data_IF_500262297085
#
_entry.id   IF_500262297085
#
_cell.length_a   1.000
_cell.length_b   1.000
_cell.length_c   1.000
_cell.angle_alpha   90.00
_cell.angle_beta   90.00
_cell.angle_gamma   90.00
#
_symmetry.space_group_name_H-M   'P 1'
#
loop_
_entity.id
_entity.type
_entity.pdbx_description
1 polymer ?
#
# COMPACT_ATOMS: atom_id res chain seq x y z
N UNK A 1 -14.28 -16.87 -17.60
CA UNK A 1 -14.05 -16.05 -18.28
C UNK A 1 -14.03 -14.77 -16.64
N UNK A 2 -14.52 -15.65 -15.89
CA UNK A 2 -14.40 -15.16 -13.91
C UNK A 2 -13.26 -16.35 -13.39
N UNK A 3 -13.12 -17.86 -14.18
CA UNK A 3 -12.06 -18.47 -13.66
C UNK A 3 -10.43 -17.73 -13.79
N UNK A 4 -10.30 -17.00 -14.37
CA UNK A 4 -8.77 -16.73 -14.35
C UNK A 4 -9.01 -15.67 -13.38
N UNK A 5 -9.43 -14.64 -13.11
CA UNK A 5 -9.54 -13.97 -11.90
C UNK A 5 -9.73 -14.66 -10.59
N UNK A 6 -10.47 -15.41 -10.59
CA UNK A 6 -10.43 -16.38 -9.07
C UNK A 6 -9.03 -16.91 -9.00
N UNK A 7 -8.61 -17.83 -9.88
CA UNK A 7 -7.02 -18.16 -10.38
C UNK A 7 -6.10 -17.26 -9.83
N UNK A 8 -6.27 -16.38 -10.61
CA UNK A 8 -4.74 -14.95 -9.86
C UNK A 8 -5.44 -14.45 -8.57
N UNK A 9 -6.20 -14.64 -7.89
CA UNK A 9 -6.41 -14.00 -7.08
C UNK A 9 -5.90 -15.21 -5.81
N UNK A 10 -5.99 -16.28 -5.96
CA UNK A 10 -6.18 -17.13 -5.32
C UNK A 10 -4.71 -17.83 -5.29
N UNK A 11 -3.83 -17.11 -6.49
CA UNK A 11 -2.22 -17.06 -6.39
C UNK A 11 -1.59 -15.73 -5.82
N UNK A 12 -2.12 -14.48 -5.97
CA UNK A 12 -1.96 -13.53 -5.23
C UNK A 12 -1.91 -13.24 -3.86
N UNK A 13 -2.81 -13.09 -3.32
CA UNK A 13 -3.18 -13.25 -1.73
C UNK A 13 -2.27 -14.24 -1.19
N UNK A 14 -2.01 -15.42 -1.61
CA UNK A 14 -1.04 -16.25 -0.71
C UNK A 14 0.55 -16.01 -0.80
N UNK A 15 1.09 -15.02 -1.78
CA UNK A 15 2.01 -14.76 -2.42
C UNK A 15 2.31 -13.55 -1.41
N UNK A 16 1.68 -12.46 -1.54
CA UNK A 16 1.80 -11.37 -0.88
C UNK A 16 1.71 -11.55 1.06
N UNK A 17 0.58 -12.51 1.37
CA UNK A 17 0.59 -12.97 2.90
C UNK A 17 1.81 -13.72 2.87
N UNK A 18 2.84 -14.62 2.40
CA UNK A 18 4.23 -15.13 2.53
C UNK A 18 4.88 -14.07 2.69
N UNK A 19 4.74 -13.13 1.24
CA UNK A 19 5.54 -12.17 1.28
C UNK A 19 5.86 -11.11 2.66
N UNK A 20 4.46 -10.87 3.42
CA UNK A 20 4.60 -10.14 4.66
C UNK A 20 5.10 -11.30 5.61
N UNK A 21 4.99 -12.58 5.84
CA UNK A 21 5.37 -13.44 7.01
C UNK A 21 7.12 -13.72 6.42
N UNK A 22 7.24 -13.80 5.59
CA UNK A 22 8.82 -13.82 5.60
C UNK A 22 10.01 -12.93 6.14
N UNK A 23 9.17 -11.42 5.52
CA UNK A 23 9.99 -10.15 5.89
C UNK A 23 11.21 -10.04 5.35
N UNK A 24 11.95 -9.36 5.85
CA UNK A 24 13.64 -8.37 5.41
C UNK A 24 13.60 -8.47 4.08
N UNK A 25 14.88 -8.87 3.66
CA UNK A 25 14.59 -8.40 1.86
C UNK A 25 13.73 -9.42 1.17
N UNK A 26 12.96 -10.53 1.67
CA UNK A 26 12.45 -11.19 0.78
C UNK A 26 10.88 -10.46 0.06
N UNK A 27 10.28 -9.40 1.61
CA UNK A 27 9.37 -8.37 1.85
C UNK A 27 9.59 -7.60 1.00
N UNK A 28 10.95 -6.74 1.22
CA UNK A 28 11.72 -6.03 0.24
C UNK A 28 11.69 -6.03 -1.45
N UNK A 29 11.87 -7.29 -1.99
CA UNK A 29 11.63 -7.54 -3.25
C UNK A 29 10.88 -7.53 -3.69
N UNK A 30 9.63 -8.55 -2.90
CA UNK A 30 8.50 -8.50 -3.26
C UNK A 30 7.45 -7.20 -3.76
N UNK A 31 7.97 -6.35 -2.97
CA UNK A 31 7.31 -4.59 -2.83
C UNK A 31 8.02 -4.12 -3.80
N UNK A 32 9.39 -4.12 -3.84
CA UNK A 32 10.04 -3.74 -5.45
C UNK A 32 9.31 -4.02 -6.41
N UNK A 33 9.36 -5.14 -6.88
CA UNK A 33 8.47 -5.53 -7.89
C UNK A 33 6.92 -4.90 -8.48
N UNK A 34 6.33 -4.88 -7.03
CA UNK A 34 5.44 -4.29 -7.29
C UNK A 34 5.22 -2.46 -7.37
N UNK A 35 6.24 -2.10 -7.10
CA UNK A 35 6.43 -0.82 -7.29
C UNK A 35 7.13 -0.39 -8.59
N UNK A 36 8.32 -0.92 -8.88
CA UNK A 36 8.49 -0.96 -10.34
C UNK A 36 7.30 -1.36 -11.41
N UNK A 37 6.50 -2.41 -11.19
CA UNK A 37 5.71 -2.36 -11.78
C UNK A 37 4.37 -1.59 -12.22
N UNK A 38 4.25 -1.33 -11.02
CA UNK A 38 2.68 0.05 -10.44
C UNK A 38 3.26 1.78 -11.15
N UNK A 39 4.49 1.67 -11.32
CA UNK A 39 5.43 2.87 -11.99
C UNK A 39 5.74 2.78 -13.47
N UNK A 40 5.85 1.69 -14.46
CA UNK A 40 5.79 1.12 -15.54
C UNK A 40 4.50 1.25 -16.02
N UNK A 41 3.45 1.09 -15.44
CA UNK A 41 1.97 1.34 -15.90
C UNK A 41 1.74 3.00 -15.23
N UNK A 42 2.18 3.68 -14.42
CA UNK A 42 1.85 5.04 -14.30
C UNK A 42 2.59 5.88 -15.57
N UNK A 43 4.05 5.64 -15.86
CA UNK A 43 4.38 5.81 -17.03
C UNK A 43 4.05 5.68 -18.37
N UNK A 44 3.28 4.76 -18.27
CA UNK A 44 2.38 4.64 -19.81
C UNK A 44 1.30 4.80 -19.98
N UNK A 45 0.41 5.65 -18.59
CA UNK A 45 -0.34 6.21 -19.08
C UNK A 45 0.19 7.80 -18.98
N UNK A 46 1.81 8.50 -18.95
CA UNK A 46 1.63 9.55 -18.51
C UNK A 46 2.21 9.78 -19.82
N UNK A 47 2.60 8.50 -20.60
CA UNK A 47 3.00 8.77 -22.34
C UNK A 47 1.82 9.05 -23.00
N UNK A 48 0.60 7.89 -22.76
CA UNK A 48 -0.75 8.34 -23.42
C UNK A 48 -0.97 9.61 -23.71
N UNK A 49 -0.41 10.75 -22.85
CA UNK A 49 -0.78 12.40 -23.24
C UNK A 49 0.45 12.77 -23.73
N UNK A 50 1.25 11.90 -24.20
CA UNK A 50 2.95 12.87 -25.26
C UNK A 50 3.35 13.59 -24.29
N UNK A 51 3.48 13.23 -22.85
CA UNK A 51 4.46 13.43 -22.03
C UNK A 51 5.60 12.66 -21.95
N UNK A 52 7.02 13.50 -21.66
CA UNK A 52 8.20 11.97 -21.60
C UNK A 52 8.72 12.63 -20.81
N UNK A 53 8.18 11.10 -19.87
CA UNK A 53 9.15 12.09 -18.25
C UNK A 53 10.14 11.37 -18.19
N UNK A 54 11.20 11.55 -17.12
CA UNK A 54 12.49 10.74 -17.01
C UNK A 54 12.24 9.33 -16.45
N UNK A 55 10.95 8.71 -16.68
CA UNK A 55 10.89 6.86 -16.48
C UNK A 55 11.91 6.27 -16.13
N UNK A 56 12.79 5.91 -16.88
CA UNK A 56 13.96 5.03 -16.23
C UNK A 56 14.90 5.49 -15.16
N UNK A 57 14.97 7.08 -15.09
CA UNK A 57 15.74 7.23 -13.90
C UNK A 57 14.94 7.47 -12.54
N UNK A 58 13.49 7.84 -13.27
CA UNK A 58 13.02 7.62 -11.79
C UNK A 58 12.38 6.20 -10.82
N UNK A 59 12.54 5.30 -12.27
CA UNK A 59 12.01 4.01 -11.68
C UNK A 59 13.75 3.63 -10.81
N UNK A 60 14.95 3.55 -11.69
CA UNK A 60 16.25 3.30 -11.17
C UNK A 60 16.25 4.05 -9.43
N UNK A 61 15.93 5.41 -9.28
CA UNK A 61 16.06 5.93 -8.12
C UNK A 61 14.93 5.55 -7.55
N UNK A 62 13.77 5.34 -7.58
CA UNK A 62 12.83 4.68 -6.35
C UNK A 62 13.34 3.19 -6.16
N UNK A 63 13.69 2.41 -6.69
CA UNK A 63 14.40 0.86 -6.91
C UNK A 63 15.52 1.54 -5.34
N UNK A 64 16.54 2.26 -6.00
CA UNK A 64 17.37 2.72 -4.75
C UNK A 64 16.85 3.53 -3.22
N UNK A 65 15.65 3.90 -3.19
CA UNK A 65 15.18 4.45 -1.79
C UNK A 65 14.40 3.17 -1.42
N UNK A 66 13.84 2.61 -2.16
CA UNK A 66 13.41 1.08 -1.63
C UNK A 66 14.49 0.12 -0.38
N UNK A 67 15.41 0.03 -1.55
CA UNK A 67 17.05 -0.42 -0.84
C UNK A 67 17.06 0.07 0.45
N UNK A 68 17.33 1.79 0.40
CA UNK A 68 18.31 2.36 1.64
C UNK A 68 16.65 2.42 2.60
N UNK A 69 15.16 2.33 2.18
CA UNK A 69 14.74 2.18 3.53
C UNK A 69 14.80 0.41 4.18
N UNK A 70 14.66 -0.33 3.32
CA UNK A 70 15.62 -1.40 4.14
C UNK A 70 16.65 -1.13 5.28
N UNK A 71 17.63 -0.76 4.55
CA UNK A 71 18.84 -0.34 5.31
C UNK A 71 18.80 0.38 6.36
N UNK A 72 18.46 1.37 5.86
CA UNK A 72 18.30 3.02 7.22
C UNK A 72 17.54 3.68 6.61
N UNK A 73 16.20 3.78 7.56
CA UNK A 73 15.30 4.12 7.73
C UNK A 73 14.95 5.76 7.60
N UNK A 74 16.42 6.54 8.21
CA UNK A 74 16.59 7.84 8.35
C UNK A 74 17.39 8.60 7.36
N UNK A 75 17.85 7.37 6.41
CA UNK A 75 18.34 8.31 5.24
C UNK A 75 17.25 8.49 4.26
N UNK A 76 16.22 7.69 4.36
CA UNK A 76 15.05 7.04 2.94
C UNK A 76 14.37 8.79 2.73
N UNK A 77 14.19 9.44 3.78
CA UNK A 77 13.71 10.64 3.28
C UNK A 77 14.96 12.07 2.62
N UNK A 78 16.27 11.73 3.41
CA UNK A 78 16.70 12.67 2.20
C UNK A 78 17.14 12.22 0.78
N UNK A 79 16.66 11.01 0.47
CA UNK A 79 16.86 10.30 -0.66
C UNK A 79 16.24 11.69 -1.71
N UNK A 80 14.69 11.79 -1.16
CA UNK A 80 13.83 12.55 -1.62
C UNK A 80 14.49 13.58 -2.28
N UNK A 81 15.00 14.83 -1.87
CA UNK A 81 15.24 16.08 -2.62
C UNK A 81 16.44 15.81 -3.22
N UNK A 82 17.70 14.78 -2.81
CA UNK A 82 18.56 14.13 -4.06
C UNK A 82 18.21 13.69 -4.73
N UNK A 83 17.37 12.23 -5.45
CA UNK A 83 16.68 12.11 -6.26
C UNK A 83 15.88 13.34 -7.25
N UNK A 84 14.90 14.18 -7.03
CA UNK A 84 14.59 15.12 -7.46
C UNK A 84 15.02 15.67 -8.35
N UNK A 85 16.59 16.64 -7.88
CA UNK A 85 17.59 17.11 -8.46
C UNK A 85 17.94 16.57 -9.36
N UNK A 86 18.28 14.99 -9.34
CA UNK A 86 18.91 14.51 -10.18
C UNK A 86 18.26 13.95 -11.51
N UNK A 87 16.86 13.45 -11.12
CA UNK A 87 15.87 13.90 -12.49
C UNK A 87 15.82 15.24 -13.10
N UNK A 88 15.90 16.13 -12.20
CA UNK A 88 16.08 17.48 -12.94
C UNK A 88 16.99 18.29 -14.04
N UNK A 89 18.31 17.72 -12.63
CA UNK A 89 19.27 18.13 -14.20
C UNK A 89 18.99 16.92 -14.98
N UNK A 90 18.94 15.79 -15.10
CA UNK A 90 19.29 14.69 -16.08
C UNK A 90 18.31 15.09 -17.48
N UNK A 91 17.25 15.51 -16.94
CA UNK A 91 16.00 16.30 -18.09
C UNK A 91 16.78 17.72 -18.77
N UNK A 92 17.62 18.02 -18.49
CA UNK A 92 18.33 18.99 -18.79
C UNK A 92 19.41 18.85 -19.97
N UNK A 93 19.89 17.82 -20.21
CA UNK A 93 20.17 17.21 -20.60
C UNK A 93 19.70 16.27 -21.63
N UNK A 94 18.85 16.11 -22.07
CA UNK A 94 17.72 15.56 -23.17
C UNK A 94 17.55 16.44 -23.94
N UNK A 95 17.90 15.49 -25.29
CA UNK A 95 17.98 16.24 -26.84
C UNK A 95 16.43 17.43 -26.71
N UNK A 96 15.33 16.85 -25.99
CA UNK A 96 14.15 18.15 -26.33
C UNK A 96 14.43 18.84 -24.86
N UNK A 97 13.88 20.05 -25.20
CA UNK A 97 13.48 20.87 -24.25
C UNK A 97 12.88 20.13 -23.27
N UNK A 98 12.50 19.83 -22.06
CA UNK A 98 11.98 19.20 -20.82
C UNK A 98 10.72 20.21 -20.73
N UNK A 99 9.59 20.16 -20.43
CA UNK A 99 8.42 20.91 -20.05
C UNK A 99 7.93 20.90 -18.60
N UNK A 100 7.19 21.72 -18.01
CA UNK A 100 6.70 21.28 -17.01
C UNK A 100 6.40 20.60 -16.86
N UNK A 101 5.13 19.67 -17.96
CA UNK A 101 4.80 18.69 -17.53
C UNK A 101 5.56 17.29 -17.43
N UNK A 102 6.79 17.11 -18.06
CA UNK A 102 7.83 16.63 -17.70
C UNK A 102 8.53 16.04 -16.32
N UNK A 103 9.04 17.32 -16.22
CA UNK A 103 9.40 17.71 -15.06
C UNK A 103 8.60 17.05 -14.09
N UNK A 104 7.02 17.29 -13.91
CA UNK A 104 6.14 17.57 -13.15
C UNK A 104 5.28 15.59 -12.93
N UNK A 105 5.21 15.06 -14.40
CA UNK A 105 5.34 13.45 -13.96
C UNK A 105 6.26 12.57 -13.29
N UNK A 106 7.60 13.41 -13.65
CA UNK A 106 8.82 12.56 -13.15
C UNK A 106 8.88 12.64 -11.32
N UNK A 107 8.78 13.57 -11.34
CA UNK A 107 8.73 13.73 -9.64
C UNK A 107 7.38 13.20 -9.43
N UNK A 108 6.25 13.29 -9.52
CA UNK A 108 5.03 12.58 -8.93
C UNK A 108 5.29 11.30 -9.18
N UNK A 109 6.13 10.53 -10.26
CA UNK A 109 6.25 9.08 -10.29
C UNK A 109 6.80 8.46 -9.23
N UNK A 110 8.13 9.55 -9.16
CA UNK A 110 9.09 9.30 -7.85
C UNK A 110 7.91 9.27 -6.52
N UNK A 111 7.44 10.39 -6.34
CA UNK A 111 6.63 10.44 -4.89
C UNK A 111 5.42 9.35 -4.58
N UNK A 112 4.86 9.31 -6.29
CA UNK A 112 3.00 8.78 -5.47
C UNK A 112 3.56 7.01 -5.69
N UNK A 113 5.08 6.59 -6.77
CA UNK A 113 5.24 5.18 -6.95
C UNK A 113 6.36 4.68 -6.14
N UNK A 114 7.17 5.76 -6.21
CA UNK A 114 8.60 4.92 -5.52
C UNK A 114 8.16 5.54 -3.81
N UNK A 115 7.71 6.81 -3.13
CA UNK A 115 8.14 7.09 -1.96
C UNK A 115 7.11 6.88 -1.27
N UNK A 116 5.95 6.84 -1.16
CA UNK A 116 4.61 6.44 0.10
C UNK A 116 5.03 4.77 -0.51
N UNK A 117 5.27 3.94 -1.14
CA UNK A 117 4.75 2.94 -1.13
C UNK A 117 6.21 2.32 -0.08
N UNK A 118 7.18 3.44 -0.38
CA UNK A 118 8.54 2.96 0.54
C UNK A 118 8.05 2.82 2.20
N UNK A 119 7.34 3.19 2.64
CA UNK A 119 6.95 3.65 4.35
C UNK A 119 6.33 2.04 4.42
N UNK A 120 5.64 0.99 3.56
CA UNK A 120 5.34 -0.60 3.88
C UNK A 120 6.76 -1.40 4.06
N UNK A 121 7.86 -1.25 3.83
CA UNK A 121 9.30 -1.40 3.72
C UNK A 121 9.63 -0.97 5.01
N UNK A 122 9.23 -0.03 5.71
CA UNK A 122 9.62 1.01 6.64
C UNK A 122 8.54 0.68 7.53
N UNK A 123 7.61 0.13 7.74
CA UNK A 123 6.63 -0.51 8.88
C UNK A 123 6.94 -1.80 8.92
N UNK A 124 7.18 -2.74 7.85
CA UNK A 124 7.98 -3.74 8.30
C UNK A 124 9.19 -4.22 8.60
N UNK A 125 10.05 -3.03 9.15
CA UNK A 125 11.21 -3.28 9.70
C UNK A 125 11.13 -2.54 11.23
N UNK A 126 9.86 -2.11 11.49
CA UNK A 126 9.47 -1.78 13.03
C UNK A 126 9.32 -3.04 13.94
N UNK A 127 10.50 -3.07 14.48
CA UNK A 127 10.41 -4.06 15.79
C UNK A 127 11.75 -4.54 15.58
N UNK A 128 12.54 -4.68 14.85
CA UNK A 128 13.61 -5.37 14.56
C UNK A 128 15.07 -5.25 15.76
N UNK A 129 14.54 -4.83 16.72
CA UNK A 129 15.83 -4.42 17.69
C UNK A 129 15.34 -3.84 19.23
N UNK A 130 13.77 -4.14 19.59
CA UNK A 130 13.09 -3.91 20.68
C UNK A 130 12.37 -5.11 21.39
N UNK A 131 12.08 -5.92 21.88
CA UNK A 131 10.63 -6.47 21.84
C UNK A 131 9.94 -5.75 22.69
N UNK A 132 8.45 -5.43 22.26
CA UNK A 132 7.61 -5.07 22.48
C UNK A 132 6.69 -6.40 23.25
N UNK A 133 6.50 -6.52 24.09
CA UNK A 133 5.78 -6.92 24.66
C UNK A 133 4.29 -7.17 24.05
N UNK A 134 3.91 -7.94 22.70
CA UNK A 134 3.04 -8.35 22.45
C UNK A 134 1.76 -8.79 23.96
N UNK A 135 1.07 -7.74 23.68
CA UNK A 135 0.19 -8.14 25.03
C UNK A 135 -0.26 -9.55 25.16
N UNK A 136 -0.35 -10.22 26.58
CA UNK A 136 -1.06 -11.66 26.44
C UNK A 136 -1.97 -12.33 25.61
N UNK A 137 -3.29 -11.24 25.13
CA UNK A 137 -4.07 -11.54 23.99
C UNK A 137 -3.96 -11.47 23.26
N UNK A 138 -3.13 -11.35 22.63
CA UNK A 138 -2.34 -11.73 21.26
C UNK A 138 -1.63 -12.81 20.90
N UNK A 139 -1.37 -13.53 22.14
CA UNK A 139 -0.55 -14.98 22.04
C UNK A 139 -1.90 -16.08 22.42
N UNK A 140 -3.26 -14.86 22.89
CA UNK A 140 -4.24 -16.50 22.98
C UNK A 140 -4.81 -16.34 21.18
N UNK A 141 -4.64 -15.09 20.58
CA UNK A 141 -5.06 -15.33 19.20
C UNK A 141 -4.05 -16.46 18.38
N UNK A 142 -4.03 -17.73 18.86
CA UNK A 142 -3.23 -18.92 18.59
C UNK A 142 -3.54 -19.22 17.01
N UNK A 143 -3.71 -18.19 16.19
CA UNK A 143 -4.38 -18.50 14.93
C UNK A 143 -3.09 -20.06 14.48
N UNK A 144 -1.59 -18.75 14.65
CA UNK A 144 -0.20 -18.92 13.79
C UNK A 144 0.17 -19.88 14.42
N UNK A 145 0.22 -20.19 16.03
CA UNK A 145 0.16 -21.27 16.78
C UNK A 145 -0.76 -22.66 16.39
N UNK A 146 -1.41 -22.63 16.09
CA UNK A 146 -2.30 -23.37 16.08
C UNK A 146 -1.91 -24.30 14.65
N UNK A 147 -1.64 -23.33 14.01
CA UNK A 147 -1.19 -23.64 12.57
C UNK A 147 0.21 -24.52 12.62
N UNK A 148 0.77 -23.78 13.67
CA UNK A 148 2.28 -24.55 14.34
C UNK A 148 2.30 -25.45 14.90
N UNK A 149 1.08 -25.82 15.98
CA UNK A 149 0.77 -26.95 16.19
C UNK A 149 0.19 -28.75 15.50
N UNK A 150 -0.04 -28.30 14.26
CA UNK A 150 -0.86 -29.46 13.46
C UNK A 150 0.43 -30.56 13.16
N UNK A 151 0.54 -31.39 13.88
CA UNK A 151 1.04 -32.63 14.00
C UNK A 151 1.72 -33.32 12.88
N UNK A 152 0.98 -33.43 12.08
CA UNK A 152 1.31 -33.74 10.84
C UNK A 152 2.60 -33.08 9.89
N UNK A 153 2.49 -31.49 10.14
CA UNK A 153 3.27 -30.79 8.81
C UNK A 153 4.46 -30.17 9.33
N UNK A 154 5.25 -31.08 10.25
CA UNK A 154 6.11 -31.06 11.04
C UNK A 154 7.77 -30.93 10.19
N UNK A 155 7.80 -30.90 8.82
CA UNK A 155 8.77 -31.00 7.96
C UNK A 155 8.61 -29.57 7.02
N UNK A 156 7.23 -28.84 7.44
CA UNK A 156 6.68 -27.61 6.97
C UNK A 156 7.26 -26.57 7.69
N UNK A 157 7.80 -26.77 8.70
CA UNK A 157 8.16 -25.60 9.81
C UNK A 157 9.51 -24.89 9.85
N UNK A 158 8.20 -23.95 8.49
CA UNK A 158 9.37 -22.39 8.24
C UNK A 158 8.74 -21.48 9.47
N UNK A 159 9.56 -21.20 10.53
CA UNK A 159 9.44 -20.41 11.72
C UNK A 159 9.52 -18.68 10.74
N UNK A 160 8.52 -18.48 10.94
CA UNK A 160 8.24 -17.02 10.31
C UNK A 160 8.23 -16.15 11.75
N UNK A 161 9.60 -15.08 11.35
CA UNK A 161 9.65 -14.23 12.91
C UNK A 161 8.42 -13.12 12.65
N UNK A 162 7.15 -13.87 13.17
CA UNK A 162 6.05 -12.53 13.70
C UNK A 162 6.90 -11.17 14.11
N UNK A 163 7.59 -10.25 13.65
CA UNK A 163 7.31 -8.96 13.84
C UNK A 163 6.61 -8.25 14.29
N UNK A 164 6.50 -7.10 14.69
CA UNK A 164 5.52 -5.91 15.02
C UNK A 164 5.28 -5.62 13.78
N UNK A 165 6.53 -5.34 13.03
CA UNK A 165 6.14 -4.63 11.78
C UNK A 165 5.00 -5.88 10.96
N UNK A 166 5.38 -7.07 10.56
CA UNK A 166 4.82 -7.96 10.34
C UNK A 166 3.10 -7.60 10.45
N UNK A 167 2.64 -7.80 11.96
CA UNK A 167 1.29 -7.67 12.52
C UNK A 167 0.51 -6.23 12.26
N UNK A 168 1.73 -4.91 12.24
CA UNK A 168 1.06 -3.78 11.47
C UNK A 168 0.62 -3.72 9.72
N UNK A 169 1.88 -4.43 9.32
CA UNK A 169 1.25 -4.36 7.75
C UNK A 169 0.04 -5.60 7.42
N UNK A 170 -0.04 -6.63 8.21
CA UNK A 170 -1.25 -7.24 8.06
C UNK A 170 -2.35 -6.49 8.32
N UNK A 171 -2.77 -5.79 9.59
CA UNK A 171 -3.98 -4.68 10.00
C UNK A 171 -3.94 -4.03 8.86
N UNK A 172 -3.13 -3.47 8.53
CA UNK A 172 -3.49 -1.97 7.97
C UNK A 172 -4.10 -2.83 6.48
N UNK A 173 -3.72 -4.17 6.18
CA UNK A 173 -4.00 -4.99 4.92
C UNK A 173 -5.65 -5.25 5.26
N UNK A 174 -5.67 -5.89 6.29
CA UNK A 174 -7.12 -5.98 7.01
C UNK A 174 -8.00 -5.08 7.18
N UNK A 175 -7.76 -3.58 7.37
CA UNK A 175 -8.89 -2.64 7.40
C UNK A 175 -8.66 -2.04 5.54
N UNK A 176 -7.54 -1.90 4.92
CA UNK A 176 -8.07 -1.76 3.28
C UNK A 176 -9.01 -2.77 2.93
N UNK A 177 -8.81 -4.24 3.15
CA UNK A 177 -9.79 -5.04 2.42
C UNK A 177 -11.18 -4.91 2.87
N UNK A 178 -10.93 -4.81 4.50
CA UNK A 178 -12.54 -4.26 4.94
C UNK A 178 -13.19 -3.56 4.71
N UNK A 179 -12.53 -2.27 4.39
CA UNK A 179 -13.02 -0.99 3.31
C UNK A 179 -13.57 -1.26 1.97
N UNK A 180 -13.15 -1.53 1.12
CA UNK A 180 -13.33 -2.15 -0.03
C UNK A 180 -14.18 -3.64 -0.17
N UNK A 181 -14.35 -4.57 0.67
CA UNK A 181 -15.85 -5.41 1.17
C UNK A 181 -16.81 -4.29 1.47
N UNK A 182 -16.51 -3.42 2.53
CA UNK A 182 -17.77 -2.56 3.13
C UNK A 182 -18.25 -1.85 2.15
N UNK A 183 -17.77 -1.17 1.42
CA UNK A 183 -18.04 -0.44 0.46
C UNK A 183 -18.92 -1.03 -1.00
N UNK A 184 -17.97 -2.27 -1.25
CA UNK A 184 -18.64 -2.92 -2.45
C UNK A 184 -20.06 -3.68 -1.83
N UNK A 185 -20.31 -3.93 -0.76
CA UNK A 185 -21.34 -5.00 -0.16
C UNK A 185 -22.72 -3.44 0.16
N UNK A 186 -22.18 -2.60 0.93
CA UNK A 186 -23.45 -1.84 1.28
C UNK A 186 -23.40 -0.83 0.52
N UNK A 187 -22.50 -0.58 -0.97
CA UNK A 187 -22.78 0.53 -2.21
C UNK A 187 -23.42 -0.04 -3.01
N UNK A 188 -23.36 -1.63 -2.99
CA UNK A 188 -24.40 -1.88 -4.11
C UNK A 188 -25.84 -2.42 -3.58
N UNK A 189 -26.07 -2.54 -2.33
CA UNK A 189 -27.37 -2.31 -1.52
C UNK A 189 -28.16 -1.42 -0.97
N UNK A 190 -27.40 -0.18 -0.73
CA UNK A 190 -27.94 1.16 -0.34
C UNK A 190 -27.31 1.94 -1.28
N UNK A 191 -26.66 1.98 -2.00
CA UNK A 191 -26.20 3.18 -2.99
C UNK A 191 -27.12 3.75 -3.72
N UNK A 192 -27.35 4.95 -3.21
CA UNK A 192 -27.96 5.79 -4.31
C UNK A 192 -27.45 6.73 -4.73
N UNK A 193 -26.56 7.58 -3.84
CA UNK A 193 -25.68 8.64 -4.28
C UNK A 193 -24.46 8.26 -5.05
N UNK A 194 -24.13 9.04 -6.09
CA UNK A 194 -22.75 8.91 -6.76
C UNK A 194 -21.84 9.83 -6.42
N UNK A 195 -20.84 9.14 -5.68
CA UNK A 195 -19.49 9.71 -5.26
C UNK A 195 -18.73 10.97 -5.95
N UNK A 196 -18.12 10.48 -6.99
CA UNK A 196 -17.78 11.72 -8.41
C UNK A 196 -18.24 11.13 -9.55
N UNK A 197 -17.97 12.14 -10.46
CA UNK A 197 -18.17 12.12 -12.11
C UNK A 197 -16.68 11.14 -12.68
N UNK A 198 -15.59 11.08 -11.54
CA UNK A 198 -14.58 10.37 -12.04
C UNK A 198 -14.54 9.24 -11.65
N UNK A 199 -15.20 8.80 -10.65
CA UNK A 199 -15.95 6.99 -10.59
C UNK A 199 -17.53 6.64 -10.50
N UNK A 200 -18.25 6.77 -11.74
CA UNK A 200 -19.52 6.53 -11.47
C UNK A 200 -20.42 5.56 -10.57
N UNK A 201 -19.50 4.33 -10.26
CA UNK A 201 -19.54 3.03 -10.33
C UNK A 201 -19.96 3.78 -8.12
N UNK A 202 -18.88 4.19 -7.81
CA UNK A 202 -18.79 4.25 -6.25
C UNK A 202 -19.81 4.80 -6.04
N UNK A 203 -20.52 4.79 -4.74
CA UNK A 203 -21.67 5.44 -4.02
C UNK A 203 -20.78 6.48 -2.55
N UNK A 204 -22.21 7.34 -2.39
CA UNK A 204 -21.21 8.00 -0.84
C UNK A 204 -22.01 7.00 0.41
N UNK A 205 -23.32 6.36 -0.13
CA UNK A 205 -23.63 5.43 1.03
C UNK A 205 -22.58 4.62 1.17
N UNK A 206 -21.75 3.53 0.04
CA UNK A 206 -20.75 2.82 -0.12
C UNK A 206 -19.48 3.40 0.86
N UNK A 207 -18.99 4.36 0.22
CA UNK A 207 -18.01 5.45 0.85
C UNK A 207 -18.12 5.23 2.51
N UNK A 208 -18.90 5.74 2.60
CA UNK A 208 -19.25 5.87 3.95
C UNK A 208 -19.16 4.46 5.00
N UNK A 209 -19.92 3.78 4.76
CA UNK A 209 -20.16 2.57 4.83
C UNK A 209 -18.58 1.38 4.97
N UNK A 210 -17.42 1.60 3.66
CA UNK A 210 -16.34 1.12 4.08
C UNK A 210 -15.05 1.92 5.28
N UNK A 211 -15.79 2.87 5.04
CA UNK A 211 -14.84 3.36 6.56
C UNK A 211 -15.41 3.51 7.64
N UNK A 212 -16.64 3.25 7.78
CA UNK A 212 -17.01 2.34 9.17
C UNK A 212 -16.43 0.97 9.38
N UNK A 213 -16.45 0.31 8.22
CA UNK A 213 -15.95 -0.95 8.44
C UNK A 213 -14.14 -1.06 8.72
N UNK A 214 -13.32 0.01 8.09
CA UNK A 214 -12.61 -0.04 8.38
C UNK A 214 -12.35 0.60 9.78
N UNK A 215 -12.70 1.51 9.76
CA UNK A 215 -12.92 1.80 11.93
C UNK A 215 -13.02 0.42 12.81
N UNK A 216 -14.46 -0.20 12.42
CA UNK A 216 -14.35 -0.84 13.22
C UNK A 216 -13.27 -2.05 13.05
N UNK A 217 -12.74 -2.61 11.78
CA UNK A 217 -11.58 -3.25 11.52
C UNK A 217 -10.27 -3.22 12.59
N UNK A 218 -10.20 -1.95 12.29
CA UNK A 218 -8.78 -0.85 13.26
C UNK A 218 -9.01 -1.07 14.49
N UNK A 219 -10.41 -0.41 14.94
CA UNK A 219 -10.68 -0.64 16.78
C UNK A 219 -10.44 -2.22 17.34
N UNK A 220 -11.00 -3.21 16.49
CA UNK A 220 -10.66 -4.71 17.03
C UNK A 220 -9.22 -4.95 17.23
N UNK A 221 -8.33 -4.55 15.81
CA UNK A 221 -6.86 -4.64 15.64
C UNK A 221 -6.30 -3.83 17.06
N UNK A 222 -6.73 -2.57 17.48
CA UNK A 222 -5.85 -2.34 18.54
C UNK A 222 -6.52 -2.63 19.64
N UNK A 223 -7.33 -3.55 19.90
CA UNK A 223 -8.28 -3.78 21.58
C UNK A 223 -7.06 -5.22 21.62
N UNK A 224 -7.17 -6.07 20.25
CA UNK A 224 -6.14 -7.33 20.34
C UNK A 224 -5.10 -6.94 21.22
N UNK A 225 -4.00 -5.73 19.89
CA UNK A 225 -2.80 -5.01 20.37
C UNK A 225 -2.78 -4.59 21.84
N UNK A 226 -3.86 -4.24 22.67
CA UNK A 226 -3.65 -4.06 24.24
C UNK A 226 -2.99 -2.35 23.79
N UNK A 227 -3.58 -1.68 22.79
CA UNK A 227 -3.20 -0.41 23.16
C UNK A 227 -3.66 0.07 23.71
N UNK A 228 -3.05 1.73 24.71
CA UNK A 228 -3.54 2.64 24.91
C UNK A 228 -4.75 3.10 24.52
N UNK A 229 -5.52 3.53 25.62
CA UNK A 229 -7.51 4.30 24.71
C UNK A 229 -7.87 3.20 23.78
N UNK A 230 -8.08 1.81 23.46
CA UNK A 230 -7.97 1.64 21.84
C UNK A 230 -9.13 1.32 20.75
N UNK A 231 -9.94 2.41 21.72
CA UNK A 231 -11.45 2.51 21.21
C UNK A 231 -11.22 3.64 19.78
N UNK A 232 -10.29 4.59 20.65
CA UNK A 232 -9.89 5.74 20.33
C UNK A 232 -8.73 5.78 19.11
N UNK A 233 -7.64 5.26 19.60
CA UNK A 233 -6.70 4.96 18.94
C UNK A 233 -6.89 4.47 17.64
N UNK A 234 -7.69 3.35 17.72
CA UNK A 234 -8.39 2.82 16.65
C UNK A 234 -8.86 3.16 15.81
N UNK A 235 -10.11 3.81 16.06
CA UNK A 235 -10.59 4.85 15.35
C UNK A 235 -10.14 5.85 14.35
N UNK A 236 -9.23 6.18 15.19
CA UNK A 236 -8.18 7.63 14.48
C UNK A 236 -7.63 6.72 13.55
N UNK A 237 -7.27 5.91 13.51
CA UNK A 237 -6.37 4.65 12.72
C UNK A 237 -7.27 4.30 11.36
N UNK A 238 -8.11 3.55 11.71
CA UNK A 238 -9.11 3.51 10.79
C UNK A 238 -10.04 4.50 9.96
N UNK A 239 -9.92 5.47 10.61
CA UNK A 239 -10.61 6.88 9.53
C UNK A 239 -9.19 7.21 8.50
N UNK A 240 -8.02 7.69 9.35
CA UNK A 240 -6.67 7.66 8.23
C UNK A 240 -7.06 6.51 7.23
N UNK A 241 -6.91 5.31 7.71
CA UNK A 241 -6.60 4.26 6.54
C UNK A 241 -7.92 4.56 5.45
N UNK A 242 -8.96 4.49 6.05
CA UNK A 242 -10.21 4.79 5.18
C UNK A 242 -10.19 5.93 4.30
N UNK A 243 -10.11 6.99 5.05
CA UNK A 243 -9.88 8.17 3.66
C UNK A 243 -8.59 7.92 2.69
N UNK A 244 -7.08 7.30 3.22
CA UNK A 244 -6.31 7.85 2.42
C UNK A 244 -6.57 6.36 0.89
N UNK A 245 -7.35 5.38 1.42
CA UNK A 245 -7.79 3.98 0.82
C UNK A 245 -8.70 4.95 -0.71
N UNK A 246 -9.54 5.22 -0.14
CA UNK A 246 -10.60 6.28 -1.21
C UNK A 246 -9.81 7.31 -1.45
N UNK A 247 -8.71 7.99 -1.27
CA UNK A 247 -8.26 8.75 -2.14
C UNK A 247 -7.06 8.65 -2.93
N UNK A 248 -6.81 7.09 -2.18
CA UNK A 248 -6.05 6.63 -3.63
C UNK A 248 -6.70 6.05 -4.96
N UNK A 249 -7.55 5.64 -4.84
CA UNK A 249 -8.44 5.02 -5.84
C UNK A 249 -9.11 5.87 -6.07
N UNK A 250 -9.19 7.21 -5.69
CA UNK A 250 -10.04 8.08 -6.68
C UNK A 250 -8.97 9.02 -7.38
N UNK A 251 -7.71 8.76 -6.94
CA UNK A 251 -6.59 9.37 -8.01
C UNK A 251 -5.99 8.75 -8.80
N UNK A 252 -6.16 7.57 -8.70
CA UNK A 252 -5.92 6.38 -9.56
C UNK A 252 -6.87 6.26 -10.89
N UNK A 253 -7.96 6.37 -10.36
CA UNK A 253 -9.16 6.73 -11.46
C UNK A 253 -9.20 7.96 -11.86
N UNK A 254 -8.63 9.00 -11.16
CA UNK A 254 -8.52 10.39 -12.18
C UNK A 254 -7.32 10.61 -13.21
N UNK A 255 -6.02 9.59 -12.86
CA UNK A 255 -5.18 9.63 -13.77
C UNK A 255 -5.44 8.57 -14.87
N UNK A 256 -5.89 7.61 -15.05
CA UNK A 256 -6.92 7.11 -16.64
C UNK A 256 -7.66 7.82 -16.53
N UNK A 257 -8.82 8.17 -16.53
CA UNK A 257 -9.58 9.48 -16.95
C UNK A 257 -8.76 10.45 -18.11
N UNK A 258 -8.02 10.69 -17.59
CA UNK A 258 -7.11 11.83 -17.91
C UNK A 258 -6.47 11.47 -19.06
N UNK A 259 -5.65 10.29 -18.51
CA UNK A 259 -5.09 10.05 -20.07
C UNK A 259 -5.72 8.78 -21.08
N UNK A 260 -6.85 8.93 -21.08
CA UNK A 260 -8.17 8.66 -21.86
C UNK A 260 -8.36 7.36 -21.94
N UNK A 261 -7.55 6.43 -20.74
CA UNK A 261 -7.68 4.68 -20.56
C UNK A 261 -8.70 4.75 -19.63
N UNK A 262 -8.78 3.45 -19.51
CA UNK A 262 -10.23 2.82 -18.71
C UNK A 262 -9.40 1.74 -17.35
N UNK A 263 -7.81 1.12 -17.92
CA UNK A 263 -7.75 0.45 -17.09
C UNK A 263 -5.66 0.85 -17.17
N UNK A 264 -5.20 0.62 -16.11
CA UNK A 264 -3.89 1.75 -16.18
C UNK A 264 -2.75 0.04 -16.69
N UNK A 265 -3.05 -0.45 -17.32
CA UNK A 265 -2.04 -1.39 -17.44
C UNK A 265 -2.67 -2.84 -18.10
N UNK A 266 -2.11 -3.98 -18.34
CA UNK A 266 -2.48 -5.18 -18.57
C UNK A 266 -1.57 -6.28 -18.55
N UNK A 267 -0.52 -6.13 -17.41
CA UNK A 267 0.10 -6.76 -16.93
C UNK A 267 -0.04 -8.16 -16.43
N UNK A 268 -1.68 -7.91 -16.06
CA UNK A 268 -1.95 -8.97 -15.56
C UNK A 268 -2.74 -9.62 -15.81
N UNK A 269 -3.03 -10.80 -16.57
CA UNK A 269 -3.92 -10.98 -17.80
C UNK A 269 -5.27 -11.66 -17.52
N UNK A 270 -6.30 -10.88 -17.10
CA UNK A 270 -7.42 -10.78 -16.96
C UNK A 270 -7.58 -9.90 -15.60
N UNK A 271 -6.75 -9.64 -14.83
CA UNK A 271 -6.53 -8.41 -13.83
C UNK A 271 -6.89 -7.15 -13.93
N UNK A 272 -6.34 -6.61 -14.48
CA UNK A 272 -6.39 -5.13 -14.82
C UNK A 272 -4.56 -4.70 -14.49
N UNK A 273 -4.35 -3.72 -14.49
CA UNK A 273 -3.15 -3.20 -14.12
C UNK A 273 -2.35 -3.41 -12.50
N UNK A 274 -1.33 -3.19 -12.14
CA UNK A 274 -0.91 -3.71 -11.14
C UNK A 274 -0.88 -2.13 -10.13
N UNK A 275 -1.39 -0.75 -10.66
CA UNK A 275 -1.53 0.01 -10.26
C UNK A 275 -3.14 0.55 -10.28
N UNK A 276 -4.07 -0.39 -10.66
CA UNK A 276 -5.51 -0.76 -10.32
C UNK A 276 -5.61 -1.51 -9.20
N UNK A 277 -4.64 -1.96 -8.45
CA UNK A 277 -4.90 -2.77 -7.50
C UNK A 277 -3.82 -2.05 -6.25
N UNK A 278 -3.25 -1.02 -6.73
CA UNK A 278 -2.32 -0.60 -6.10
C UNK A 278 -3.06 1.36 -5.21
N UNK A 279 -3.30 1.38 -5.91
CA UNK A 279 -4.26 2.72 -5.45
C UNK A 279 -4.76 2.60 -4.38
N UNK A 280 -5.22 1.83 -3.61
CA UNK A 280 -5.47 2.05 -2.10
C UNK A 280 -4.25 2.16 -0.90
N UNK A 281 -3.26 1.14 -1.36
CA UNK A 281 -2.12 1.13 -0.03
C UNK A 281 -0.94 2.28 -0.39
N UNK A 282 -1.26 3.03 -1.71
CA UNK A 282 -0.08 3.93 -1.86
C UNK A 282 -0.21 5.45 -1.06
N UNK A 283 -1.25 5.87 -0.53
CA UNK A 283 -1.63 6.66 0.27
C UNK A 283 -1.48 6.32 1.95
N UNK A 284 -2.41 5.02 1.88
CA UNK A 284 -2.22 4.69 3.50
C UNK A 284 -1.12 4.04 4.13
N UNK A 285 0.44 4.15 3.40
CA UNK A 285 1.61 3.53 3.90
C UNK A 285 1.59 4.21 5.02
N UNK A 286 2.40 5.25 4.49
CA UNK A 286 3.06 6.67 5.08
C UNK A 286 1.92 6.83 6.67
N UNK A 287 1.03 7.04 6.19
CA UNK A 287 -0.24 7.17 7.67
C UNK A 287 -0.09 6.23 8.41
N UNK A 288 -0.08 5.32 8.47
CA UNK A 288 -0.25 4.20 8.99
C UNK A 288 1.46 4.19 9.90
N UNK A 289 2.33 4.08 9.13
CA UNK A 289 3.58 4.39 9.43
C UNK A 289 4.03 5.62 10.54
N UNK A 290 3.39 6.83 10.31
CA UNK A 290 3.34 7.86 11.18
C UNK A 290 2.42 7.68 12.58
N UNK A 291 1.37 7.20 12.16
CA UNK A 291 0.29 7.03 12.98
C UNK A 291 1.23 6.11 14.18
N UNK A 292 1.70 4.80 13.87
CA UNK A 292 2.40 4.03 14.96
C UNK A 292 3.57 4.70 15.51
N UNK A 293 4.66 5.14 14.61
CA UNK A 293 5.43 5.74 15.62
C UNK A 293 5.94 6.91 16.37
N UNK A 294 4.56 7.96 15.31
CA UNK A 294 4.34 9.37 16.29
C UNK A 294 2.73 9.33 17.20
N UNK A 295 2.01 9.17 17.03
CA UNK A 295 0.97 9.24 17.18
C UNK A 295 0.38 8.52 18.62
N UNK A 296 0.77 7.16 18.05
CA UNK A 296 0.03 6.19 19.07
C UNK A 296 0.76 6.75 20.72
N UNK A 297 2.52 6.78 20.56
CA UNK A 297 3.24 6.71 22.16
C UNK A 297 2.75 7.93 22.31
N UNK A 298 1.83 8.81 21.74
CA UNK A 298 1.49 10.03 22.26
C UNK A 298 0.20 10.01 22.99
N UNK A 299 -0.52 9.01 22.97
CA UNK A 299 -2.03 8.76 23.06
C UNK A 299 -1.55 7.28 24.38
N UNK A 300 -1.10 7.57 25.35
CA UNK A 300 -0.83 7.13 27.03
C UNK A 300 -2.23 7.30 28.01
#
# INVERSE_FOLDING_TARGET
>A
MPWTRIISALLVIPLVLAAIAFGGWAFTAAFTLLVVFGEMEYFALVRAKEIVPASKITIFVSLALLIVSQLRVELADAVIPIAGTFICFYLLFQPRIATISDISASILGLFYGGYLPSFWIRIRGLGDGNTFIVSDRLQQFDFFNQLRDLDGLSWLRITFPISDGCIYVLMAFCCIWASDVGAYIFGKVFGRTRLSDISPKKTVEGAIAGLICCCVTAIIWAFSLGWAQWWLSGAILGLLIGIAGLLGDLTESMMKRDAGVKDSGQIMPGHGGILDRADSYVFTAPLVYYFITLILPLVH
#
